data_IF_334555619069
#
_entry.id   IF_334555619069
#
_cell.length_a   1.000
_cell.length_b   1.000
_cell.length_c   1.000
_cell.angle_alpha   90.00
_cell.angle_beta   90.00
_cell.angle_gamma   90.00
#
_symmetry.space_group_name_H-M   'P 1'
#
loop_
_entity.id
_entity.type
_entity.pdbx_description
1 polymer ?
#
# COMPACT_ATOMS: atom_id res chain seq x y z
N UNK A 1 8.18 12.52 -17.06
CA UNK A 1 6.89 11.38 -16.61
C UNK A 1 7.13 11.47 -15.01
N UNK A 2 6.22 11.49 -13.89
CA UNK A 2 6.15 11.20 -12.60
C UNK A 2 6.55 9.84 -12.13
N UNK A 3 7.76 9.71 -11.69
CA UNK A 3 8.81 8.84 -11.21
C UNK A 3 7.83 8.62 -10.05
N UNK A 4 6.74 8.22 -9.61
CA UNK A 4 6.12 8.25 -8.52
C UNK A 4 5.45 7.20 -7.84
N UNK A 5 4.79 6.33 -7.26
CA UNK A 5 4.04 5.45 -7.45
C UNK A 5 3.41 5.87 -5.79
N UNK A 6 1.91 5.89 -6.15
CA UNK A 6 1.16 5.98 -4.32
C UNK A 6 0.82 4.19 -4.18
N UNK A 7 1.17 3.86 -3.05
CA UNK A 7 1.13 2.22 -2.40
C UNK A 7 0.31 2.19 -1.17
N UNK A 8 -0.22 0.99 -1.33
CA UNK A 8 -0.64 0.06 -0.03
C UNK A 8 -0.05 -1.07 -0.65
N UNK A 9 -0.55 -1.81 1.09
CA UNK A 9 -0.16 -3.15 1.19
C UNK A 9 -0.98 -4.05 1.98
N UNK A 10 -1.39 -5.22 1.36
CA UNK A 10 -2.35 -6.06 2.43
C UNK A 10 -1.33 -7.36 2.88
N UNK A 11 -2.06 -7.76 4.14
CA UNK A 11 -0.60 -8.52 5.47
C UNK A 11 -1.83 -9.39 5.80
N UNK A 12 -1.31 -10.64 6.27
CA UNK A 12 -2.00 -11.44 7.18
C UNK A 12 -1.54 -10.93 8.58
N UNK A 13 -1.11 -9.68 8.99
CA UNK A 13 -1.57 -9.26 10.05
C UNK A 13 -0.22 -8.10 10.47
N UNK A 14 0.02 -7.70 11.58
CA UNK A 14 0.82 -6.59 11.80
C UNK A 14 2.28 -6.33 11.70
N UNK A 15 2.54 -7.98 12.08
CA UNK A 15 3.97 -8.21 12.36
C UNK A 15 5.35 -8.58 11.09
N UNK A 16 6.00 -7.82 10.15
CA UNK A 16 6.72 -8.59 9.53
C UNK A 16 8.00 -9.86 9.46
N UNK A 17 7.96 -9.74 11.31
CA UNK A 17 8.65 -11.20 11.35
C UNK A 17 7.52 -12.30 11.33
N UNK A 18 6.76 -12.32 11.57
CA UNK A 18 5.67 -13.46 11.74
C UNK A 18 4.65 -13.12 10.22
N UNK A 19 3.93 -12.25 10.16
CA UNK A 19 3.72 -12.17 9.10
C UNK A 19 3.72 -11.94 7.21
N UNK A 20 3.02 -12.27 6.59
CA UNK A 20 3.32 -11.86 5.01
C UNK A 20 2.71 -10.69 4.18
N UNK A 21 3.36 -10.55 3.58
CA UNK A 21 2.54 -9.76 2.31
C UNK A 21 1.74 -10.56 1.60
N UNK A 22 0.46 -10.28 1.40
CA UNK A 22 -0.60 -10.67 1.04
C UNK A 22 -0.62 -10.36 -1.24
N UNK A 23 -0.91 -9.03 -0.95
CA UNK A 23 -0.52 -8.18 -1.94
C UNK A 23 -0.15 -7.15 -2.28
N UNK A 24 0.37 -6.63 -3.30
CA UNK A 24 1.21 -5.28 -2.93
C UNK A 24 0.41 -4.04 -4.29
N UNK A 25 -0.13 -3.03 -4.60
CA UNK A 25 -0.93 -2.40 -5.02
C UNK A 25 -0.53 -0.81 -5.16
N UNK A 26 -0.39 -0.22 -6.46
CA UNK A 26 -0.16 1.07 -6.30
C UNK A 26 -0.36 1.77 -7.98
N UNK A 27 -0.92 3.10 -7.49
CA UNK A 27 -1.21 3.90 -8.79
C UNK A 27 -0.06 4.22 -9.41
N UNK A 28 0.12 4.29 -10.72
CA UNK A 28 1.72 4.50 -11.31
C UNK A 28 1.06 4.99 -12.64
N UNK A 29 0.97 6.15 -13.15
CA UNK A 29 0.95 6.28 -14.47
C UNK A 29 -0.70 6.42 -15.12
N UNK A 30 -1.71 7.11 -14.24
CA UNK A 30 -2.85 6.88 -14.39
C UNK A 30 -3.63 5.48 -14.49
N UNK A 31 -2.79 4.42 -13.59
CA UNK A 31 -3.71 2.60 -13.73
C UNK A 31 -3.07 2.48 -12.45
N UNK A 32 -4.03 1.79 -12.01
CA UNK A 32 -3.51 0.86 -10.81
C UNK A 32 -2.89 -0.15 -11.31
N UNK A 33 -2.24 -0.87 -10.45
CA UNK A 33 -0.84 -1.74 -10.72
C UNK A 33 -0.77 -2.69 -9.87
N UNK A 34 -0.94 -3.79 -9.32
CA UNK A 34 -0.62 -5.17 -8.59
C UNK A 34 -0.01 -5.83 -8.82
N UNK A 35 0.17 -6.48 -7.55
CA UNK A 35 1.30 -7.87 -7.68
C UNK A 35 0.62 -8.93 -6.57
N UNK A 36 0.17 -9.79 -7.10
CA UNK A 36 -0.39 -11.19 -6.27
C UNK A 36 -0.18 -12.29 -6.31
N UNK A 37 0.52 -12.91 -5.42
CA UNK A 37 0.85 -14.54 -5.69
C UNK A 37 0.98 -14.75 -4.23
N UNK A 38 0.75 -16.19 -4.47
CA UNK A 38 0.87 -17.49 -3.47
C UNK A 38 2.43 -17.09 -2.81
N UNK A 39 3.52 -17.01 -4.09
CA UNK A 39 4.80 -16.91 -3.33
C UNK A 39 4.88 -15.64 -3.44
N UNK A 40 5.37 -15.02 -1.64
CA UNK A 40 5.65 -13.79 -1.20
C UNK A 40 6.55 -13.26 -1.75
N UNK A 41 7.98 -13.94 -2.03
CA UNK A 41 9.14 -13.83 -2.51
C UNK A 41 9.32 -13.22 -4.14
N UNK A 42 8.15 -14.04 -4.96
CA UNK A 42 8.24 -14.01 -6.10
C UNK A 42 7.31 -12.37 -6.62
N UNK A 43 6.58 -12.33 -5.88
CA UNK A 43 5.85 -10.99 -5.51
C UNK A 43 6.90 -9.88 -5.22
N UNK A 44 7.24 -9.97 -4.63
CA UNK A 44 8.70 -8.69 -4.06
C UNK A 44 9.84 -8.89 -5.74
N UNK A 45 10.01 -9.79 -5.93
CA UNK A 45 10.96 -10.13 -7.10
C UNK A 45 10.48 -9.11 -8.26
N UNK A 46 8.97 -9.30 -8.47
CA UNK A 46 8.46 -8.51 -9.45
C UNK A 46 8.04 -6.70 -9.07
N UNK A 47 7.71 -6.54 -7.90
CA UNK A 47 7.48 -5.74 -7.22
C UNK A 47 8.84 -4.83 -7.62
N UNK A 48 9.95 -5.27 -6.84
CA UNK A 48 11.43 -4.49 -7.47
C UNK A 48 12.13 -4.31 -8.64
N UNK A 49 11.65 -5.29 -9.08
CA UNK A 49 11.80 -5.36 -11.03
C UNK A 49 10.85 -4.42 -11.43
N UNK A 50 9.90 -4.16 -11.22
CA UNK A 50 8.95 -3.03 -11.90
C UNK A 50 9.31 -1.57 -11.52
N UNK A 51 9.79 -0.88 -10.15
CA UNK A 51 10.16 0.02 -9.37
C UNK A 51 11.77 0.06 -10.39
N UNK A 52 12.47 -0.86 -10.19
CA UNK A 52 13.69 -0.54 -11.25
C UNK A 52 13.55 -0.58 -12.50
N UNK A 53 12.62 -0.93 -13.66
CA UNK A 53 12.44 -0.60 -14.84
C UNK A 53 11.49 0.55 -15.36
N UNK A 54 10.65 1.16 -14.37
CA UNK A 54 10.28 2.31 -14.40
C UNK A 54 10.79 3.85 -13.75
N UNK A 55 11.53 3.56 -13.00
CA UNK A 55 12.97 4.68 -12.74
C UNK A 55 12.04 4.92 -11.15
N UNK A 56 11.07 4.62 -10.63
CA UNK A 56 10.55 5.14 -9.74
C UNK A 56 11.47 5.71 -8.20
N UNK A 57 10.99 6.98 -8.43
CA UNK A 57 12.08 7.71 -6.98
C UNK A 57 11.34 8.13 -5.71
N UNK A 58 9.91 8.15 -5.86
CA UNK A 58 9.40 8.33 -4.75
C UNK A 58 8.30 7.24 -4.32
N UNK A 59 8.07 6.74 -3.26
CA UNK A 59 6.61 6.49 -2.59
C UNK A 59 5.77 7.37 -1.63
N UNK A 60 4.60 7.25 -2.16
CA UNK A 60 3.31 8.08 -1.46
C UNK A 60 2.40 7.03 -0.89
N UNK A 61 2.19 7.27 0.23
CA UNK A 61 1.48 6.15 1.00
C UNK A 61 0.62 6.65 2.43
N UNK A 62 -0.24 5.94 2.81
CA UNK A 62 -1.19 6.75 3.91
C UNK A 62 -0.81 5.98 5.05
N UNK A 63 0.09 6.31 5.81
CA UNK A 63 0.97 5.47 7.06
C UNK A 63 1.96 4.79 6.21
N UNK A 64 2.49 5.06 5.48
CA UNK A 64 3.86 4.21 4.23
C UNK A 64 5.20 3.56 5.27
N UNK A 65 5.28 4.12 6.33
CA UNK A 65 6.32 3.49 7.12
C UNK A 65 5.76 2.15 7.58
N UNK A 66 4.57 1.84 7.69
CA UNK A 66 4.18 0.16 8.04
C UNK A 66 4.49 -0.25 6.45
N UNK A 67 4.14 -0.03 5.37
CA UNK A 67 4.33 -0.76 3.98
C UNK A 67 5.65 -0.71 3.74
N UNK A 68 6.40 0.17 4.15
CA UNK A 68 7.70 0.51 3.98
C UNK A 68 8.34 -1.00 4.87
N UNK A 69 8.02 -0.99 6.17
CA UNK A 69 8.90 -2.01 6.91
C UNK A 69 8.50 -3.22 6.86
N UNK A 70 7.34 -3.49 5.98
CA UNK A 70 6.94 -4.71 5.39
C UNK A 70 8.19 -4.88 4.44
N UNK A 71 7.75 -4.43 3.27
CA UNK A 71 8.59 -4.46 2.03
C UNK A 71 10.20 -4.97 2.23
N UNK A 72 10.94 -3.84 3.23
CA UNK A 72 12.31 -3.82 3.61
C UNK A 72 12.47 -5.11 4.17
N UNK A 73 11.97 -5.81 5.39
CA UNK A 73 11.96 -6.78 5.49
C UNK A 73 11.95 -8.29 5.56
N UNK A 74 10.31 -8.20 4.35
CA UNK A 74 10.10 -9.44 4.51
C UNK A 74 11.29 -9.70 2.95
N UNK A 75 11.42 -8.56 2.06
CA UNK A 75 12.42 -8.59 0.87
C UNK A 75 13.77 -8.88 1.54
N UNK A 76 14.12 -9.02 2.53
CA UNK A 76 15.95 -8.98 3.18
C UNK A 76 15.46 -10.70 3.59
N UNK A 77 14.59 -10.61 4.25
CA UNK A 77 13.63 -12.72 4.75
C UNK A 77 14.24 -13.93 3.67
N UNK A 78 13.90 -12.73 2.10
CA UNK A 78 13.88 -13.69 1.31
C UNK A 78 15.71 -13.25 0.17
N UNK A 79 16.45 -12.36 0.57
CA UNK A 79 17.88 -12.20 0.28
C UNK A 79 17.47 -11.35 -0.89
N UNK A 80 16.46 -10.61 -1.28
CA UNK A 80 16.30 -9.32 -2.21
C UNK A 80 17.27 -8.33 -1.83
N UNK A 81 17.80 -8.10 -2.78
CA UNK A 81 18.64 -6.91 -2.88
C UNK A 81 17.90 -5.25 -2.83
N UNK A 82 17.35 -4.50 -2.08
CA UNK A 82 16.71 -3.24 -1.98
C UNK A 82 17.55 -2.50 -1.95
N UNK A 83 17.04 -1.16 -3.52
CA UNK A 83 18.30 -0.32 -4.23
C UNK A 83 18.06 0.93 -3.59
N UNK A 84 16.49 0.90 -4.00
CA UNK A 84 15.55 2.15 -3.82
C UNK A 84 15.00 3.00 -1.96
N UNK A 85 14.51 3.56 -2.13
CA UNK A 85 13.66 4.44 -1.19
C UNK A 85 14.70 4.25 0.27
N UNK A 86 15.66 4.31 0.38
CA UNK A 86 16.33 4.61 1.36
C UNK A 86 16.48 5.95 2.60
N UNK A 87 16.34 6.57 1.84
CA UNK A 87 16.42 8.19 2.25
C UNK A 87 14.89 8.17 2.37
N UNK A 88 14.46 9.19 3.50
CA UNK A 88 13.60 10.16 3.96
C UNK A 88 12.44 10.38 3.06
N UNK A 89 13.10 11.62 2.12
CA UNK A 89 12.30 12.36 1.32
C UNK A 89 11.95 11.46 -0.02
N UNK A 90 12.74 10.30 0.21
CA UNK A 90 12.38 9.30 -1.17
C UNK A 90 10.62 8.35 -0.51
N UNK A 91 10.30 8.92 0.49
CA UNK A 91 8.48 8.26 1.17
C UNK A 91 7.79 9.59 1.38
N UNK A 92 6.39 9.48 1.20
CA UNK A 92 6.12 10.55 1.72
C UNK A 92 4.27 10.09 2.19
N UNK A 93 4.66 10.37 3.45
CA UNK A 93 3.52 9.64 4.45
C UNK A 93 2.20 10.56 4.82
N UNK A 94 1.05 10.44 3.90
CA UNK A 94 0.13 11.45 3.89
C UNK A 94 -0.17 11.73 5.33
N UNK A 95 -0.42 10.69 6.22
CA UNK A 95 -0.94 10.60 7.64
C UNK A 95 -0.04 11.79 8.31
N UNK A 96 1.15 11.75 8.52
CA UNK A 96 1.85 12.66 8.72
C UNK A 96 2.22 13.83 8.60
N UNK A 97 2.03 14.32 7.14
CA UNK A 97 1.24 15.65 6.60
C UNK A 97 0.42 16.27 7.04
N UNK A 98 -0.78 15.41 7.38
CA UNK A 98 -2.41 15.65 7.92
C UNK A 98 -2.31 15.93 9.47
N UNK A 99 -1.04 15.03 10.22
CA UNK A 99 -1.11 14.70 11.25
C UNK A 99 0.16 14.92 12.29
N UNK A 100 1.13 15.88 12.96
CA UNK A 100 2.22 15.97 13.03
C UNK A 100 2.38 15.29 13.95
N UNK A 101 1.62 14.76 14.62
CA UNK A 101 1.33 13.71 16.08
C UNK A 101 1.58 12.12 15.85
N UNK A 102 2.43 11.86 16.17
CA UNK A 102 2.98 10.23 15.75
C UNK A 102 2.01 9.50 16.29
N UNK A 103 1.27 9.73 17.04
CA UNK A 103 0.20 8.38 17.82
C UNK A 103 -1.33 8.82 17.41
N UNK A 104 -1.40 9.85 16.35
CA UNK A 104 -2.69 10.63 16.32
C UNK A 104 -3.65 9.27 15.71
N UNK A 105 -4.70 9.19 16.07
CA UNK A 105 -5.69 8.96 16.10
C UNK A 105 -6.55 9.18 14.17
N UNK A 106 -6.61 8.19 13.68
CA UNK A 106 -7.50 8.52 12.11
C UNK A 106 -7.12 7.69 11.00
N UNK A 107 -8.14 7.06 10.44
CA UNK A 107 -8.14 6.08 9.37
C UNK A 107 -8.09 6.35 7.96
N UNK A 108 -7.44 5.87 6.92
CA UNK A 108 -7.57 6.75 5.74
C UNK A 108 -9.10 7.01 5.13
N UNK A 109 -9.79 6.54 5.86
CA UNK A 109 -11.83 6.80 5.17
C UNK A 109 -12.19 7.76 5.90
N UNK A 110 -11.70 7.98 7.63
CA UNK A 110 -11.84 9.25 8.41
C UNK A 110 -11.23 10.41 7.59
N UNK A 111 -10.10 10.37 7.23
CA UNK A 111 -9.49 11.89 6.12
C UNK A 111 -10.31 11.89 5.40
N UNK A 112 -10.93 11.24 4.23
CA UNK A 112 -10.87 11.25 3.31
C UNK A 112 -12.77 11.94 3.38
N UNK A 113 -13.47 11.27 4.44
CA UNK A 113 -14.84 11.64 4.66
C UNK A 113 -14.30 13.58 5.40
N UNK A 114 -13.87 13.24 5.92
CA UNK A 114 -13.45 14.80 6.36
C UNK A 114 -13.15 15.45 4.79
N UNK A 115 -12.31 15.46 4.11
CA UNK A 115 -12.08 16.23 3.17
C UNK A 115 -12.92 16.19 1.74
N UNK A 116 -13.81 15.40 2.44
CA UNK A 116 -15.50 15.48 0.91
C UNK A 116 -14.66 14.58 0.07
N UNK A 117 -14.17 13.69 0.10
CA UNK A 117 -13.72 12.58 -1.10
C UNK A 117 -14.25 11.52 -1.25
N UNK A 118 -15.13 11.40 -2.45
CA UNK A 118 -16.05 10.12 -2.67
C UNK A 118 -15.29 8.91 -2.29
N UNK A 119 -16.09 8.14 -1.20
CA UNK A 119 -16.05 6.43 -0.79
C UNK A 119 -16.66 5.67 -1.35
N UNK A 120 -16.33 5.03 -2.30
CA UNK A 120 -16.98 3.43 -2.97
C UNK A 120 -17.22 3.14 -2.17
N UNK A 121 -17.96 2.13 -1.51
CA UNK A 121 -18.28 1.37 -0.72
C UNK A 121 -17.30 0.15 -0.94
N UNK A 122 -17.34 -0.07 0.13
CA UNK A 122 -16.24 -2.23 0.35
C UNK A 122 -16.83 -3.02 1.05
N UNK A 123 -16.70 -3.99 0.40
CA UNK A 123 -16.99 -5.22 0.88
C UNK A 123 -16.08 -5.85 1.91
N UNK A 124 -15.35 -5.40 2.64
CA UNK A 124 -14.15 -5.85 3.56
C UNK A 124 -13.61 -4.86 3.80
N UNK A 125 -13.42 -4.72 5.35
CA UNK A 125 -12.52 -3.84 5.73
C UNK A 125 -10.81 -4.41 6.12
N UNK A 126 -10.04 -3.83 6.44
CA UNK A 126 -8.59 -4.05 6.65
C UNK A 126 -8.25 -5.38 7.59
N UNK A 127 -8.77 -4.85 8.94
CA UNK A 127 -9.11 -5.91 9.81
C UNK A 127 -9.80 -7.27 9.29
N UNK A 128 -10.41 -7.22 8.66
CA UNK A 128 -10.79 -8.75 7.91
C UNK A 128 -10.39 -9.28 6.92
N UNK A 129 -9.20 -8.74 6.43
CA UNK A 129 -8.02 -9.73 5.01
C UNK A 129 -7.64 -10.70 5.89
N UNK A 130 -6.75 -10.85 7.20
CA UNK A 130 -6.56 -12.07 7.46
C UNK A 130 -7.39 -13.08 7.53
N UNK A 131 -9.02 -12.89 7.77
CA UNK A 131 -9.80 -14.14 7.80
C UNK A 131 -9.65 -14.57 5.87
N UNK A 132 -10.27 -13.44 5.33
CA UNK A 132 -10.46 -13.73 4.24
C UNK A 132 -9.63 -14.51 3.35
N UNK A 133 -8.14 -14.13 3.44
CA UNK A 133 -7.01 -14.75 3.35
C UNK A 133 -6.98 -16.38 3.48
N UNK A 134 -7.27 -16.26 4.92
CA UNK A 134 -7.46 -17.86 5.15
C UNK A 134 -8.34 -18.46 4.58
N UNK A 135 -9.67 -17.94 4.36
CA UNK A 135 -10.84 -18.46 3.33
C UNK A 135 -10.01 -18.81 1.67
N UNK A 136 -8.84 -18.12 1.36
CA UNK A 136 -8.32 -18.21 -0.31
C UNK A 136 -7.28 -19.68 0.19
N UNK A 137 -6.64 -19.78 1.07
CA UNK A 137 -6.05 -20.94 1.67
C UNK A 137 -6.85 -22.14 1.47
N UNK A 138 -8.08 -21.40 2.13
CA UNK A 138 -9.11 -23.30 2.28
C UNK A 138 -9.85 -23.31 1.07
N UNK A 139 -9.52 -22.56 0.15
CA UNK A 139 -9.86 -22.74 -1.76
C UNK A 139 -11.81 -22.12 -2.06
N UNK A 140 -11.41 -21.11 -0.89
CA UNK A 140 -12.68 -20.15 -1.81
C UNK A 140 -11.76 -19.33 -2.86
N UNK A 141 -11.82 -19.50 -3.78
CA UNK A 141 -11.55 -18.68 -4.98
C UNK A 141 -11.83 -17.36 -5.34
N UNK A 142 -13.41 -16.58 -4.43
CA UNK A 142 -13.78 -15.41 -4.05
C UNK A 142 -12.79 -14.66 -3.40
N UNK A 143 -12.11 -15.07 -2.25
CA UNK A 143 -12.07 -14.69 -1.18
C UNK A 143 -10.65 -13.74 -1.81
N UNK A 144 -9.71 -13.99 -2.89
CA UNK A 144 -8.28 -13.13 -3.29
C UNK A 144 -8.86 -12.06 -4.21
N UNK A 145 -9.96 -11.82 -4.69
CA UNK A 145 -10.20 -11.25 -5.44
C UNK A 145 -11.09 -9.97 -4.61
N UNK A 146 -11.53 -10.08 -3.39
CA UNK A 146 -12.08 -9.34 -2.84
C UNK A 146 -11.28 -8.33 -1.61
N UNK A 147 -10.23 -9.41 -1.37
CA UNK A 147 -8.65 -8.29 -0.89
C UNK A 147 -8.17 -7.72 -1.84
N UNK A 148 -8.14 -8.29 -3.09
CA UNK A 148 -7.60 -7.13 -4.65
C UNK A 148 -8.54 -5.54 -4.41
N UNK A 149 -9.56 -6.36 -4.42
CA UNK A 149 -10.57 -4.82 -4.69
C UNK A 149 -10.55 -3.68 -3.64
N UNK A 150 -10.19 -4.53 -2.22
CA UNK A 150 -10.23 -3.81 -0.83
C UNK A 150 -8.57 -2.91 -1.23
N UNK A 151 -8.32 -3.20 -1.74
CA UNK A 151 -6.38 -3.04 -2.07
C UNK A 151 -6.45 -1.78 -2.65
N UNK A 152 -7.41 -1.83 -4.17
CA UNK A 152 -7.55 -0.91 -5.38
C UNK A 152 -8.12 -0.09 -4.66
N UNK A 153 -9.23 0.04 -3.49
CA UNK A 153 -10.03 1.31 -3.40
C UNK A 153 -9.03 2.28 -2.27
N UNK A 154 -8.35 1.30 -1.66
CA UNK A 154 -7.20 1.92 -0.71
C UNK A 154 -6.14 2.86 -1.25
N UNK A 155 -5.95 2.21 -2.41
CA UNK A 155 -4.49 3.21 -3.37
C UNK A 155 -5.36 4.02 -3.95
N UNK A 156 -7.01 4.23 -4.98
CA UNK A 156 -7.63 4.95 -4.93
C UNK A 156 -7.79 6.38 -4.31
N UNK A 157 -7.80 6.10 -2.59
CA UNK A 157 -8.39 6.72 -1.84
C UNK A 157 -7.41 7.64 -1.43
N UNK A 158 -6.33 6.88 -1.22
CA UNK A 158 -4.58 7.73 -1.07
C UNK A 158 -4.47 8.44 -2.11
N UNK A 159 -4.51 7.94 -3.28
CA UNK A 159 -4.40 8.70 -4.58
C UNK A 159 -5.56 10.17 -4.70
N UNK A 160 -6.60 9.89 -4.42
CA UNK A 160 -7.86 11.35 -4.11
C UNK A 160 -6.87 11.99 -3.37
N UNK A 161 -6.71 11.95 -1.93
CA UNK A 161 -5.95 11.95 -0.98
C UNK A 161 -4.56 12.89 -1.09
N UNK A 162 -3.98 12.54 -1.58
CA UNK A 162 -2.29 12.89 -2.50
C UNK A 162 -3.07 14.02 -2.93
N UNK A 163 -3.76 13.47 -4.43
CA UNK A 163 -4.47 15.33 -4.87
C UNK A 163 -4.74 16.28 -4.00
N UNK A 164 -5.82 15.99 -3.27
CA UNK A 164 -6.24 17.68 -2.75
C UNK A 164 -5.47 17.95 -1.21
N UNK A 165 -4.02 17.17 -1.12
CA UNK A 165 -2.95 17.86 -0.50
C UNK A 165 -2.26 18.93 -1.78
N UNK A 166 -1.62 17.64 -2.70
CA UNK A 166 -1.15 19.15 -3.94
C UNK A 166 -2.37 20.17 -3.96
N UNK A 167 -3.41 19.57 -4.45
CA UNK A 167 -4.12 21.21 -4.30
C UNK A 167 -4.04 22.56 -3.31
N UNK A 168 -4.30 21.99 -2.65
CA UNK A 168 -4.00 22.91 -1.09
C UNK A 168 -2.62 23.67 -1.20
N UNK A 169 -1.74 22.56 -2.14
CA UNK A 169 -0.79 23.16 -2.01
C UNK A 169 -0.14 23.26 -0.69
N UNK A 170 0.14 21.84 0.14
CA UNK A 170 1.00 22.01 1.20
C UNK A 170 2.10 21.20 1.19
N UNK A 171 2.33 20.06 -0.63
CA UNK A 171 3.56 19.66 -0.69
C UNK A 171 4.07 19.92 -2.43
#
# INVERSE_FOLDING_TARGET
MENLVVLDTETTGLNPLTDRIIAIGFWHVNKFVKFVSNDEKEMLENFWKFISENKISKLIGFNINFDWTFLKLRSMKYGIKIKYFKKYEERVDLRRLLNSEPRAKGTLTDYCTFLGIDIPGEDISGKEVPKVWEAHQNGDNNALPRIVEHLQLDVLRTKALYDKILESGMI
#
